data_IF_226487798436
#
_entry.id   IF_226487798436
#
_cell.length_a   1.000
_cell.length_b   1.000
_cell.length_c   1.000
_cell.angle_alpha   90.00
_cell.angle_beta   90.00
_cell.angle_gamma   90.00
#
_symmetry.space_group_name_H-M   'P 1'
#
loop_
_entity.id
_entity.type
_entity.pdbx_description
1 polymer ?
#
# COMPACT_ATOMS: atom_id res chain seq x y z
N UNK A 1 51.61 -41.35 -48.82
CA UNK A 1 50.82 -41.16 -47.43
C UNK A 1 51.76 -39.90 -46.37
N UNK A 2 50.97 -39.28 -45.86
CA UNK A 2 50.73 -38.33 -44.94
C UNK A 2 50.37 -36.71 -46.08
N UNK A 3 49.43 -36.25 -45.61
CA UNK A 3 48.42 -35.16 -45.87
C UNK A 3 48.89 -34.52 -45.07
N UNK A 4 49.44 -33.29 -45.04
CA UNK A 4 49.56 -32.38 -43.35
C UNK A 4 48.64 -31.41 -43.70
N UNK A 5 47.41 -31.26 -43.08
CA UNK A 5 46.15 -30.26 -43.04
C UNK A 5 46.84 -28.93 -42.17
N UNK A 6 46.60 -27.76 -42.34
CA UNK A 6 47.22 -26.47 -41.83
C UNK A 6 45.77 -26.28 -41.63
N UNK A 7 45.21 -25.51 -40.66
CA UNK A 7 43.80 -24.92 -40.11
C UNK A 7 44.11 -23.67 -40.35
N UNK A 8 43.21 -23.03 -40.96
CA UNK A 8 42.95 -21.60 -40.62
C UNK A 8 42.06 -21.27 -39.04
N UNK A 9 42.75 -20.70 -38.18
CA UNK A 9 41.74 -20.18 -37.14
C UNK A 9 40.12 -19.77 -37.45
N UNK A 10 39.07 -20.35 -37.33
CA UNK A 10 37.82 -19.27 -37.81
C UNK A 10 37.66 -18.48 -36.72
N UNK A 11 38.08 -17.28 -36.50
CA UNK A 11 37.50 -16.16 -35.30
C UNK A 11 36.01 -16.65 -35.35
N UNK A 12 35.58 -16.63 -34.10
CA UNK A 12 34.44 -17.31 -33.56
C UNK A 12 34.45 -15.71 -32.19
N UNK A 13 33.09 -14.80 -33.09
CA UNK A 13 33.05 -13.48 -32.62
C UNK A 13 31.82 -13.90 -31.62
N UNK A 14 32.35 -13.93 -30.27
CA UNK A 14 30.79 -14.47 -29.68
C UNK A 14 30.59 -13.33 -28.97
N UNK A 15 29.22 -13.05 -30.18
CA UNK A 15 28.56 -11.73 -29.45
C UNK A 15 27.67 -12.14 -28.29
N UNK A 16 28.34 -11.99 -26.90
CA UNK A 16 27.66 -11.87 -25.52
C UNK A 16 26.70 -10.75 -25.43
N UNK A 17 25.39 -11.07 -26.26
CA UNK A 17 24.00 -10.61 -26.20
C UNK A 17 23.32 -10.88 -24.39
N UNK A 18 24.63 -9.88 -23.77
CA UNK A 18 24.20 -9.95 -22.29
C UNK A 18 21.96 -9.63 -22.26
N UNK A 19 21.32 -10.39 -22.51
CA UNK A 19 19.68 -9.81 -21.84
C UNK A 19 20.38 -9.92 -20.53
N UNK A 20 20.03 -8.82 -19.93
CA UNK A 20 20.14 -8.30 -18.53
C UNK A 20 18.61 -9.20 -18.17
N UNK A 21 18.69 -10.33 -17.79
CA UNK A 21 17.55 -10.70 -17.20
C UNK A 21 17.44 -10.38 -15.89
N UNK A 22 16.77 -9.30 -15.72
CA UNK A 22 16.14 -8.94 -14.26
C UNK A 22 14.92 -9.39 -14.57
N UNK A 23 14.85 -10.69 -14.20
CA UNK A 23 13.61 -11.60 -14.22
C UNK A 23 13.30 -11.42 -12.52
N UNK A 24 13.15 -10.21 -11.93
CA UNK A 24 13.02 -9.82 -10.69
C UNK A 24 10.93 -11.00 -10.81
N UNK A 25 11.46 -12.33 -9.99
CA UNK A 25 10.64 -13.12 -9.83
C UNK A 25 9.92 -11.80 -8.82
N UNK A 26 8.26 -11.69 -9.51
CA UNK A 26 7.58 -11.10 -8.16
C UNK A 26 7.63 -12.21 -7.14
N UNK A 27 7.57 -12.60 -6.29
CA UNK A 27 7.39 -13.33 -5.13
C UNK A 27 5.85 -13.47 -5.23
N UNK A 28 5.48 -14.78 -5.08
CA UNK A 28 3.61 -14.52 -4.72
C UNK A 28 2.90 -13.91 -4.26
N UNK A 29 2.50 -12.75 -4.82
CA UNK A 29 1.88 -11.27 -4.35
C UNK A 29 0.89 -12.00 -2.74
N UNK A 30 1.15 -11.93 -1.71
CA UNK A 30 0.62 -12.44 -1.14
C UNK A 30 -0.47 -11.07 -0.68
N UNK A 31 -1.99 -11.68 -0.35
CA UNK A 31 -3.07 -10.62 0.09
C UNK A 31 -2.23 -9.76 1.95
N UNK A 32 -2.25 -8.95 2.13
CA UNK A 32 -1.83 -7.94 3.36
C UNK A 32 -2.89 -7.14 3.96
N UNK A 33 -3.08 -7.05 4.95
CA UNK A 33 -3.93 -6.32 5.87
C UNK A 33 -3.94 -4.88 5.58
N UNK A 34 -4.39 -4.05 6.26
CA UNK A 34 -3.70 -2.30 7.34
C UNK A 34 -2.70 -2.43 8.00
N UNK A 35 -3.19 -3.83 8.88
CA UNK A 35 -2.51 -4.34 10.56
C UNK A 35 -1.37 -4.65 10.16
N UNK A 36 -1.43 -5.34 9.09
CA UNK A 36 -0.06 -6.46 8.62
C UNK A 36 1.47 -5.25 7.78
N UNK A 37 0.95 -4.46 7.52
CA UNK A 37 1.68 -3.28 6.97
C UNK A 37 2.23 -2.13 8.56
N UNK A 38 1.07 -1.74 9.10
CA UNK A 38 1.18 -0.92 10.08
C UNK A 38 2.41 -1.42 11.22
N UNK A 39 2.33 -2.68 11.51
CA UNK A 39 2.68 -3.46 12.39
C UNK A 39 3.87 -3.43 11.69
N UNK A 40 4.48 -3.79 10.43
CA UNK A 40 5.85 -3.52 10.26
C UNK A 40 6.62 -2.67 10.22
N UNK A 41 5.70 -1.47 10.32
CA UNK A 41 6.78 0.62 10.18
C UNK A 41 6.88 0.45 11.75
N UNK A 42 5.80 -0.55 12.25
CA UNK A 42 6.25 -0.46 14.19
C UNK A 42 7.26 -1.19 14.36
N UNK A 43 7.39 -1.97 14.00
CA UNK A 43 8.66 -2.86 14.27
C UNK A 43 9.88 -2.12 13.90
N UNK A 44 9.97 -1.39 12.74
CA UNK A 44 11.11 -0.79 11.85
C UNK A 44 11.10 0.28 12.92
N UNK A 45 10.12 0.98 13.38
CA UNK A 45 10.15 2.32 14.16
C UNK A 45 10.92 1.59 15.42
N UNK A 46 10.73 0.63 16.20
CA UNK A 46 10.92 0.45 17.41
C UNK A 46 12.64 0.09 17.72
N UNK A 47 12.68 -0.82 16.62
CA UNK A 47 14.31 -1.28 16.22
C UNK A 47 15.05 0.42 15.72
N UNK A 48 14.75 1.02 15.03
CA UNK A 48 15.57 2.31 14.71
C UNK A 48 15.28 3.03 16.29
N UNK A 49 14.47 3.39 17.21
CA UNK A 49 14.88 3.60 18.55
C UNK A 49 15.99 2.68 19.26
N UNK A 50 15.48 1.66 19.15
CA UNK A 50 16.76 0.46 20.50
C UNK A 50 18.39 1.20 19.23
N UNK A 51 17.77 1.09 18.29
CA UNK A 51 19.70 1.83 17.86
C UNK A 51 20.18 2.84 18.01
N UNK A 52 18.93 4.27 18.25
CA UNK A 52 19.60 5.64 18.44
C UNK A 52 19.62 5.24 19.89
N UNK A 53 19.47 4.00 20.89
CA UNK A 53 19.84 4.19 22.20
C UNK A 53 18.22 5.15 22.98
N UNK A 54 17.10 4.98 22.51
CA UNK A 54 16.38 5.67 22.97
C UNK A 54 15.56 5.07 23.21
N UNK A 55 15.26 3.68 23.08
CA UNK A 55 14.57 2.71 23.83
C UNK A 55 15.80 1.26 24.45
N UNK A 56 15.52 0.64 25.22
CA UNK A 56 17.02 -0.41 26.00
C UNK A 56 15.73 -1.55 25.79
N UNK A 57 16.13 -2.57 25.76
CA UNK A 57 15.93 -4.17 25.66
C UNK A 57 16.23 -4.77 27.47
N UNK A 58 14.97 -4.80 28.11
CA UNK A 58 14.63 -5.52 28.87
C UNK A 58 14.47 -6.59 29.35
N UNK A 59 15.04 -7.67 28.64
CA UNK A 59 14.52 -9.34 28.58
C UNK A 59 13.41 -9.29 27.77
N UNK A 60 12.48 -9.02 27.73
CA UNK A 60 11.25 -9.28 26.67
C UNK A 60 10.76 -7.97 26.01
N UNK A 61 11.31 -6.68 27.38
CA UNK A 61 9.88 -5.54 27.11
C UNK A 61 11.09 -4.43 26.59
N UNK A 62 10.29 -3.75 25.87
CA UNK A 62 11.26 -2.17 25.27
C UNK A 62 10.62 -0.95 26.87
N UNK A 63 11.99 -0.56 27.17
CA UNK A 63 11.77 0.24 27.82
C UNK A 63 12.50 1.97 27.54
N UNK A 64 11.99 2.93 27.91
CA UNK A 64 12.82 4.07 27.86
C UNK A 64 13.67 3.90 28.26
N UNK A 65 14.98 4.25 27.77
CA UNK A 65 16.36 5.07 28.34
C UNK A 65 16.41 6.27 29.34
N UNK A 66 17.01 5.83 30.48
CA UNK A 66 16.81 6.91 31.96
C UNK A 66 17.12 8.39 31.23
N UNK A 67 18.00 8.38 30.01
CA UNK A 67 18.61 9.92 30.00
C UNK A 67 17.30 10.60 29.57
N UNK A 68 16.30 9.74 28.70
CA UNK A 68 14.71 10.48 28.42
C UNK A 68 14.30 10.17 29.34
N UNK A 69 14.11 10.19 30.25
CA UNK A 69 12.46 10.01 31.25
C UNK A 69 13.46 11.44 32.23
N UNK A 70 12.40 12.50 32.75
CA UNK A 70 11.64 13.32 33.49
C UNK A 70 12.35 12.61 34.76
N UNK A 71 13.46 13.21 35.62
CA UNK A 71 13.86 12.64 36.93
C UNK A 71 12.87 12.78 38.18
N UNK A 72 11.96 14.29 38.15
CA UNK A 72 10.58 14.06 38.89
C UNK A 72 9.28 13.48 38.74
N UNK A 73 9.42 13.10 37.42
CA UNK A 73 8.24 12.45 37.36
C UNK A 73 8.49 11.08 37.01
N UNK A 74 9.61 10.71 36.22
CA UNK A 74 9.93 9.24 35.59
C UNK A 74 8.91 9.05 34.31
N UNK A 75 8.59 9.82 33.91
CA UNK A 75 7.65 10.13 32.43
C UNK A 75 9.19 10.25 31.27
N UNK A 76 8.20 10.16 30.47
CA UNK A 76 9.17 10.62 28.74
C UNK A 76 9.29 12.56 28.72
N UNK A 77 10.69 12.70 28.57
CA UNK A 77 10.66 14.23 28.69
C UNK A 77 10.23 14.58 27.07
N UNK A 78 10.18 16.00 27.13
CA UNK A 78 9.72 16.68 26.00
C UNK A 78 10.73 16.30 24.67
N UNK A 79 12.07 15.92 24.93
CA UNK A 79 13.07 15.93 23.73
C UNK A 79 12.09 14.29 22.96
N UNK A 80 11.78 13.16 23.78
CA UNK A 80 11.38 11.97 23.40
C UNK A 80 10.42 11.98 22.07
N UNK A 81 9.11 12.95 22.26
CA UNK A 81 8.45 13.14 21.40
C UNK A 81 8.63 13.51 19.69
N UNK A 82 9.78 14.54 20.21
CA UNK A 82 9.87 15.08 18.64
C UNK A 82 11.34 13.91 17.72
N UNK A 83 11.89 13.39 18.94
CA UNK A 83 12.56 11.62 17.96
C UNK A 83 11.48 11.15 17.66
N UNK A 84 10.54 10.61 18.43
CA UNK A 84 9.80 9.54 17.89
C UNK A 84 9.62 10.22 16.45
N UNK A 85 8.93 10.71 16.35
CA UNK A 85 8.32 11.93 15.54
C UNK A 85 9.35 11.62 14.11
N UNK A 86 10.39 12.13 14.12
CA UNK A 86 11.09 11.98 13.09
C UNK A 86 11.35 10.97 12.31
N UNK A 87 12.10 9.41 13.72
CA UNK A 87 11.76 8.18 13.72
C UNK A 87 10.65 8.02 12.34
N UNK A 88 9.96 7.47 13.22
CA UNK A 88 8.59 7.19 12.42
C UNK A 88 8.16 7.59 11.34
N UNK A 89 8.41 9.22 10.95
CA UNK A 89 8.23 9.36 9.62
C UNK A 89 9.40 9.10 8.40
N UNK A 90 10.67 8.89 8.87
CA UNK A 90 11.41 8.55 8.03
C UNK A 90 11.20 7.11 7.79
N UNK A 91 11.03 6.09 8.71
CA UNK A 91 10.50 4.71 8.55
C UNK A 91 9.71 4.65 7.29
N UNK A 92 8.08 5.20 7.98
CA UNK A 92 6.91 5.31 6.84
C UNK A 92 7.28 5.54 5.29
N UNK A 93 8.24 6.45 5.35
CA UNK A 93 9.13 6.90 3.79
C UNK A 93 9.85 6.07 3.26
N UNK A 94 10.39 5.51 4.17
CA UNK A 94 11.14 4.65 3.81
C UNK A 94 10.99 2.98 2.97
N UNK A 95 9.58 3.06 3.76
CA UNK A 95 8.48 1.84 3.84
C UNK A 95 7.63 1.77 2.45
N UNK A 96 7.58 3.32 2.20
CA UNK A 96 6.64 4.02 1.21
C UNK A 96 7.65 4.40 -0.29
N UNK A 97 8.85 4.02 -0.24
CA UNK A 97 10.03 4.56 -0.97
C UNK A 97 9.30 3.94 -2.35
N UNK A 98 9.20 2.64 -2.63
CA UNK A 98 8.70 2.20 -3.54
C UNK A 98 7.01 2.73 -3.58
N UNK A 99 6.62 3.56 -3.63
CA UNK A 99 5.55 3.69 -3.69
C UNK A 99 4.09 3.00 -2.62
N UNK A 100 2.77 3.24 -3.39
CA UNK A 100 1.91 2.60 -2.59
C UNK A 100 1.37 0.90 -1.84
N UNK A 101 1.12 0.48 -1.11
CA UNK A 101 1.78 -0.61 -0.42
C UNK A 101 0.26 -1.70 -1.20
N UNK A 102 0.77 -2.86 -1.78
CA UNK A 102 -0.11 -3.77 -2.29
C UNK A 102 -1.21 -4.16 -1.46
N UNK A 103 -2.57 -4.54 -1.42
CA UNK A 103 -3.11 -5.30 -0.35
C UNK A 103 -3.60 -6.24 -0.78
N UNK A 104 -3.97 -6.12 -2.26
CA UNK A 104 -5.25 -7.22 -2.77
C UNK A 104 -5.57 -7.12 -4.49
N UNK A 105 -5.44 -8.20 -5.32
CA UNK A 105 -5.85 -7.65 -6.62
C UNK A 105 -7.60 -8.74 -6.90
N UNK A 106 -7.79 -8.26 -7.92
CA UNK A 106 -8.98 -9.28 -8.43
C UNK A 106 -9.04 -8.94 -10.22
N UNK A 107 -9.32 -10.19 -11.04
CA UNK A 107 -9.11 -10.61 -11.84
C UNK A 107 -10.62 -10.37 -12.86
N UNK A 108 -10.98 -9.81 -13.87
CA UNK A 108 -12.60 -9.92 -14.76
C UNK A 108 -12.23 -9.31 -15.94
N UNK A 109 -12.12 -10.20 -16.48
CA UNK A 109 -12.25 -10.18 -17.87
C UNK A 109 -10.63 -10.18 -18.45
N UNK A 110 -10.29 -8.99 -19.52
CA UNK A 110 -8.92 -9.29 -19.74
C UNK A 110 -8.21 -7.31 -18.83
N UNK A 111 -8.91 -7.51 -17.83
CA UNK A 111 -8.55 -6.41 -16.53
C UNK A 111 -7.85 -6.87 -15.57
N UNK A 112 -7.34 -6.19 -14.76
CA UNK A 112 -6.75 -6.71 -13.10
C UNK A 112 -6.63 -5.57 -12.19
N UNK A 113 -8.17 -5.36 -10.87
CA UNK A 113 -8.32 -4.50 -10.15
C UNK A 113 -7.32 -4.43 -8.95
N UNK A 114 -6.57 -3.68 -8.27
CA UNK A 114 -5.41 -3.78 -7.57
C UNK A 114 -5.93 -2.72 -6.17
N UNK A 115 -6.39 -2.75 -5.38
CA UNK A 115 -6.53 -2.47 -3.99
C UNK A 115 -4.73 -1.90 -3.57
N UNK A 116 -4.69 -0.86 -3.30
CA UNK A 116 -3.48 -0.51 -2.83
C UNK A 116 -3.96 0.43 -1.18
N UNK A 117 -2.95 0.64 -0.47
CA UNK A 117 -2.98 1.37 0.56
C UNK A 117 -1.55 2.53 0.73
N UNK A 118 -1.78 3.79 1.41
CA UNK A 118 -1.15 5.10 1.11
C UNK A 118 -1.35 5.25 2.61
N UNK A 119 -0.39 5.38 3.43
CA UNK A 119 -0.18 5.87 4.32
C UNK A 119 0.25 7.52 4.19
N UNK A 120 -0.95 8.56 4.28
CA UNK A 120 -0.64 10.03 4.11
C UNK A 120 -0.18 10.62 5.03
N UNK A 121 0.41 10.26 6.20
CA UNK A 121 0.85 11.20 7.53
C UNK A 121 1.05 10.34 8.83
N UNK A 122 0.66 10.23 10.07
CA UNK A 122 0.70 9.34 11.34
C UNK A 122 -0.75 8.42 11.20
N UNK A 123 -1.67 9.40 10.64
CA UNK A 123 -3.10 9.05 11.40
C UNK A 123 -3.91 8.96 9.92
N UNK A 124 -3.23 9.37 8.99
CA UNK A 124 -3.76 9.52 7.36
C UNK A 124 -3.47 8.18 7.15
N UNK A 125 -4.99 8.09 5.91
CA UNK A 125 -4.90 6.78 5.25
C UNK A 125 -5.53 6.93 3.72
N UNK A 126 -4.92 6.80 2.91
CA UNK A 126 -5.41 6.06 2.11
C UNK A 126 -5.64 5.29 1.39
N UNK A 127 -6.76 4.48 0.43
CA UNK A 127 -6.95 3.58 -0.42
C UNK A 127 -7.16 4.28 -1.93
N UNK A 128 -6.75 3.12 -2.67
CA UNK A 128 -6.91 3.37 -3.67
C UNK A 128 -7.32 1.83 -4.92
N UNK A 129 -7.78 2.40 -5.81
CA UNK A 129 -8.08 1.08 -6.55
C UNK A 129 -7.26 1.63 -7.97
N UNK A 130 -6.62 0.55 -8.75
CA UNK A 130 -5.66 0.86 -10.08
C UNK A 130 -6.28 0.05 -11.20
N UNK A 131 -6.53 -0.24 -11.88
CA UNK A 131 -6.54 -1.00 -13.35
C UNK A 131 -5.54 -1.04 -14.38
N UNK A 132 -5.51 -2.34 -14.49
CA UNK A 132 -4.54 -2.71 -15.48
C UNK A 132 -5.05 -3.63 -16.28
N UNK A 133 -4.56 -3.16 -17.83
CA UNK A 133 -4.94 -4.63 -18.40
C UNK A 133 -3.83 -5.69 -17.91
N UNK A 134 -4.60 -7.71 -18.37
CA UNK A 134 -3.62 -8.42 -17.95
C UNK A 134 -2.23 -8.68 -18.76
N UNK A 135 -2.19 -7.85 -19.82
CA UNK A 135 -0.42 -7.67 -20.52
C UNK A 135 0.10 -6.62 -19.67
N UNK A 136 -0.41 -5.52 -19.04
CA UNK A 136 0.48 -4.74 -17.79
C UNK A 136 0.82 -5.18 -16.54
N UNK A 137 -0.20 -5.91 -15.95
CA UNK A 137 -0.29 -6.94 -14.45
C UNK A 137 1.18 -7.78 -14.77
N UNK A 138 2.05 -7.75 -13.46
CA UNK A 138 2.99 -8.53 -13.13
C UNK A 138 4.07 -7.82 -14.19
N UNK A 139 3.97 -6.76 -14.99
CA UNK A 139 5.57 -6.15 -15.32
C UNK A 139 5.94 -5.53 -13.91
N UNK A 140 7.18 -5.67 -13.29
CA UNK A 140 7.81 -4.98 -12.40
C UNK A 140 7.97 -3.14 -12.65
N UNK A 141 7.81 -2.66 -13.80
CA UNK A 141 7.46 -1.33 -14.02
C UNK A 141 6.42 -0.34 -13.92
N UNK A 142 5.01 -0.74 -13.46
CA UNK A 142 4.24 -1.09 -12.75
C UNK A 142 3.90 -1.43 -11.21
N UNK A 143 5.19 -1.95 -10.65
CA UNK A 143 5.04 -2.17 -8.86
C UNK A 143 6.09 -1.20 -8.46
N UNK A 144 6.01 -0.34 -8.19
CA UNK A 144 4.53 0.64 -7.25
C UNK A 144 3.99 1.16 -8.62
N UNK A 145 2.73 1.34 -8.65
CA UNK A 145 2.27 2.56 -9.22
C UNK A 145 3.15 3.88 -9.30
N UNK A 146 3.28 4.56 -10.27
CA UNK A 146 3.94 5.62 -10.34
C UNK A 146 3.22 6.53 -9.36
N UNK A 147 3.98 7.28 -8.49
CA UNK A 147 3.37 8.13 -7.36
C UNK A 147 2.91 9.55 -8.41
N UNK A 148 1.73 9.10 -8.71
CA UNK A 148 1.64 10.38 -9.67
C UNK A 148 0.16 10.76 -8.64
N UNK A 149 0.88 12.46 -8.38
CA UNK A 149 -0.23 13.42 -7.94
C UNK A 149 -0.94 13.68 -9.07
N UNK A 150 -2.21 13.50 -8.50
CA UNK A 150 -3.57 13.79 -9.38
C UNK A 150 -3.85 12.86 -10.64
N UNK A 151 -3.19 11.39 -10.64
CA UNK A 151 -4.16 10.60 -11.71
C UNK A 151 -3.82 9.30 -11.68
N UNK A 152 -5.01 8.30 -11.72
CA UNK A 152 -4.67 7.18 -12.27
C UNK A 152 -5.24 5.72 -11.18
N UNK A 153 -5.79 6.36 -9.84
CA UNK A 153 -6.75 5.47 -9.54
C UNK A 153 -8.30 5.61 -10.12
N UNK A 154 -9.10 4.42 -9.90
CA UNK A 154 -10.26 4.43 -10.94
C UNK A 154 -11.29 4.45 -9.49
N UNK A 155 -10.87 4.56 -8.48
CA UNK A 155 -11.40 4.41 -7.20
C UNK A 155 -10.37 5.28 -6.26
N UNK A 156 -10.99 6.27 -4.82
CA UNK A 156 -9.82 6.24 -4.21
C UNK A 156 -10.75 6.97 -3.18
N UNK A 157 -10.53 6.82 -1.77
CA UNK A 157 -10.39 6.99 -0.64
C UNK A 157 -9.28 7.17 0.14
N UNK A 158 -9.86 8.49 0.96
CA UNK A 158 -9.13 9.10 1.98
C UNK A 158 -9.74 9.22 3.55
N UNK A 159 -8.90 8.88 4.63
CA UNK A 159 -9.84 9.29 5.70
C UNK A 159 -8.66 9.79 7.03
N UNK A 160 -8.75 10.40 7.91
CA UNK A 160 -7.53 11.21 9.04
C UNK A 160 -8.29 10.41 10.17
N UNK A 161 -7.10 10.08 11.56
CA UNK A 161 -7.61 10.10 12.48
C UNK A 161 -7.71 8.47 12.69
N UNK A 162 -9.01 8.48 13.58
CA UNK A 162 -9.63 7.22 13.68
C UNK A 162 -9.88 6.73 12.40
N UNK A 163 -9.61 6.62 11.39
CA UNK A 163 -9.92 6.02 10.08
C UNK A 163 -10.35 4.48 10.78
N UNK A 164 -11.46 3.92 9.98
CA UNK A 164 -11.80 3.15 10.06
C UNK A 164 -11.17 1.90 8.91
N UNK A 165 -9.90 1.12 9.36
CA UNK A 165 -8.86 0.54 9.05
C UNK A 165 -9.40 -1.14 8.51
N UNK A 166 -10.62 -1.65 9.51
CA UNK A 166 -10.94 -2.86 9.63
C UNK A 166 -11.53 -3.33 8.07
N UNK A 167 -11.13 -4.67 7.57
CA UNK A 167 -11.75 -5.64 6.54
C UNK A 167 -11.38 -5.01 5.12
N UNK A 168 -10.49 -3.98 5.00
CA UNK A 168 -10.84 -3.29 3.96
C UNK A 168 -10.27 -4.25 2.69
N UNK A 169 -10.97 -4.00 1.58
CA UNK A 169 -10.90 -4.97 0.32
C UNK A 169 -11.78 -4.16 -0.97
N UNK A 170 -11.82 -4.87 -1.97
CA UNK A 170 -12.26 -5.03 -3.32
C UNK A 170 -13.02 -6.27 -3.64
N UNK A 171 -14.62 -6.48 -3.97
CA UNK A 171 -14.94 -7.83 -4.68
C UNK A 171 -15.77 -6.99 -6.00
N UNK A 172 -16.07 -8.08 -6.43
CA UNK A 172 -16.99 -8.20 -7.87
C UNK A 172 -18.47 -8.73 -7.26
N UNK A 173 -19.45 -7.59 -7.68
CA UNK A 173 -20.94 -8.42 -7.78
C UNK A 173 -21.45 -7.78 -8.90
N UNK A 174 -21.34 -8.26 -9.87
CA UNK A 174 -21.30 -7.83 -11.72
C UNK A 174 -22.76 -7.07 -11.60
N UNK A 175 -23.22 -6.16 -12.45
CA UNK A 175 -21.69 -5.62 -13.44
C UNK A 175 -20.74 -4.74 -12.41
N UNK A 176 -20.70 -4.98 -11.03
CA UNK A 176 -20.09 -3.33 -9.96
C UNK A 176 -18.82 -4.37 -9.68
N UNK A 177 -17.96 -3.12 -9.77
CA UNK A 177 -16.80 -3.53 -8.33
C UNK A 177 -17.14 -2.79 -7.22
N UNK A 178 -16.80 -3.04 -6.27
CA UNK A 178 -17.27 -2.56 -5.13
C UNK A 178 -16.24 -2.57 -4.14
N UNK A 179 -15.77 -1.31 -3.58
CA UNK A 179 -14.83 -1.20 -2.39
C UNK A 179 -15.50 -0.90 -0.91
N UNK A 180 -14.68 -1.81 -0.12
CA UNK A 180 -15.52 -1.79 1.32
C UNK A 180 -14.53 -1.89 2.73
N UNK A 181 -14.72 -1.16 3.77
CA UNK A 181 -14.35 -1.40 4.56
C UNK A 181 -15.05 -1.14 6.05
N UNK A 182 -14.21 -2.17 7.26
CA UNK A 182 -14.97 -2.16 8.58
C UNK A 182 -17.13 -2.26 7.97
N UNK A 183 -16.70 -3.04 7.17
CA UNK A 183 -18.16 -3.39 6.57
C UNK A 183 -19.37 -2.73 5.87
N UNK A 184 -18.58 -1.40 5.75
CA UNK A 184 -19.37 -0.62 4.68
C UNK A 184 -18.73 -0.41 3.28
N UNK A 185 -20.02 0.09 2.56
CA UNK A 185 -19.27 0.57 1.31
C UNK A 185 -19.09 1.60 1.00
N UNK A 186 -18.00 2.07 0.42
CA UNK A 186 -17.22 3.63 0.34
C UNK A 186 -17.44 3.68 -1.34
N UNK A 187 -17.47 3.15 -2.25
CA UNK A 187 -16.94 2.91 -3.64
C UNK A 187 -17.67 1.78 -4.33
N UNK A 188 -18.19 2.24 -5.53
CA UNK A 188 -18.91 1.99 -6.45
C UNK A 188 -18.24 1.78 -8.08
N UNK A 189 -17.90 1.03 -8.54
CA UNK A 189 -17.54 1.66 -10.15
C UNK A 189 -18.23 0.42 -10.75
N UNK A 190 -18.71 0.92 -12.03
CA UNK A 190 -19.32 0.39 -13.00
C UNK A 190 -18.74 -0.33 -13.64
N UNK A 191 -18.47 -1.51 -14.43
CA UNK A 191 -17.49 -2.63 -15.34
C UNK A 191 -18.26 -2.43 -16.53
N UNK A 192 -18.93 -2.14 -16.52
CA UNK A 192 -20.05 -2.50 -18.38
C UNK A 192 -19.33 -0.73 -19.03
N UNK A 193 -19.56 0.18 -18.54
CA UNK A 193 -19.54 1.75 -18.77
C UNK A 193 -18.21 2.53 -18.53
N UNK A 194 -17.04 1.45 -17.58
CA UNK A 194 -15.81 2.28 -17.09
C UNK A 194 -15.91 3.43 -16.52
N UNK A 195 -17.12 3.61 -15.11
CA UNK A 195 -17.41 4.76 -14.51
C UNK A 195 -17.50 4.52 -13.55
N UNK A 196 -16.81 5.00 -12.85
CA UNK A 196 -17.19 5.50 -10.88
C UNK A 196 -18.53 5.91 -10.59
N UNK A 197 -19.45 5.34 -10.02
CA UNK A 197 -20.68 6.11 -9.78
C UNK A 197 -20.38 6.18 -8.65
N UNK A 198 -19.86 5.96 -7.61
CA UNK A 198 -19.59 6.43 -6.11
C UNK A 198 -18.60 6.62 -6.02
N UNK A 199 -17.58 7.43 -5.71
CA UNK A 199 -16.49 7.82 -5.50
C UNK A 199 -16.10 9.07 -4.07
N UNK A 200 -15.90 9.17 -2.70
CA UNK A 200 -15.83 10.15 -2.23
C UNK A 200 -14.19 10.06 -1.70
N UNK A 201 -14.14 10.84 -2.16
CA UNK A 201 -12.34 10.93 -1.75
C UNK A 201 -11.96 11.05 -0.52
N UNK A 202 -12.79 11.76 0.45
CA UNK A 202 -12.93 12.51 1.76
C UNK A 202 -13.68 12.37 2.65
N UNK A 203 -14.31 11.04 3.36
CA UNK A 203 -15.44 11.53 3.67
C UNK A 203 -15.81 12.36 4.79
N UNK A 204 -14.48 12.32 5.55
CA UNK A 204 -13.61 12.78 6.65
C UNK A 204 -14.23 14.53 7.39
N UNK A 205 -14.24 14.68 5.43
CA UNK A 205 -14.41 16.87 5.76
C UNK A 205 -15.74 17.13 5.49
N UNK A 206 -16.66 15.90 5.29
CA UNK A 206 -18.55 16.24 5.19
C UNK A 206 -19.08 16.62 6.36
N UNK A 207 -18.41 17.35 7.10
CA UNK A 207 -19.18 18.66 8.30
C UNK A 207 -20.38 17.60 9.17
N UNK A 208 -20.05 16.24 9.61
CA UNK A 208 -20.47 15.03 10.45
C UNK A 208 -19.81 15.39 11.60
N UNK A 209 -20.67 15.55 12.96
CA UNK A 209 -19.75 15.00 14.32
C UNK A 209 -19.51 13.59 14.42
N UNK A 210 -20.29 12.64 13.32
CA UNK A 210 -19.95 11.17 13.38
C UNK A 210 -19.75 10.52 11.32
N UNK A 211 -18.40 10.81 11.08
CA UNK A 211 -17.77 10.40 9.81
C UNK A 211 -18.63 8.68 9.83
N UNK A 212 -19.06 7.96 10.19
CA UNK A 212 -19.63 6.71 10.00
C UNK A 212 -21.20 6.39 9.78
N UNK A 213 -22.08 7.91 10.36
CA UNK A 213 -23.28 7.77 10.16
C UNK A 213 -23.04 8.22 8.73
N UNK A 214 -22.13 9.41 8.23
CA UNK A 214 -22.47 9.99 7.17
C UNK A 214 -21.78 9.10 6.05
N UNK A 215 -20.66 8.24 5.90
CA UNK A 215 -20.61 7.55 5.46
C UNK A 215 -22.02 6.01 4.70
N UNK A 216 -22.17 6.07 5.98
CA UNK A 216 -23.72 4.85 6.16
C UNK A 216 -24.43 5.62 4.90
N UNK A 217 -25.00 6.48 5.50
CA UNK A 217 -26.08 7.70 4.38
C UNK A 217 -26.11 7.83 3.18
N UNK A 218 -24.64 8.37 2.97
CA UNK A 218 -24.34 8.47 1.76
C UNK A 218 -23.19 8.20 0.30
N UNK A 219 -23.11 6.98 1.04
CA UNK A 219 -22.39 5.93 0.51
C UNK A 219 -23.27 4.45 0.14
N UNK A 220 -23.08 3.83 1.35
CA UNK A 220 -23.44 2.27 1.38
C UNK A 220 -24.51 1.87 1.30
N UNK A 221 -25.97 2.83 2.08
CA UNK A 221 -27.13 2.91 1.84
C UNK A 221 -27.47 3.43 0.00
N UNK A 222 -27.05 4.27 -0.41
CA UNK A 222 -26.99 4.82 -2.25
C UNK A 222 -26.69 3.22 -2.86
N UNK A 223 -25.22 2.57 -2.31
CA UNK A 223 -24.64 1.99 -3.14
C UNK A 223 -25.24 0.69 -3.35
N UNK A 224 -25.60 0.42 -1.86
CA UNK A 224 -26.74 -1.37 -1.66
C UNK A 224 -27.47 -0.94 -2.50
N UNK A 225 -28.41 0.15 -2.64
CA UNK A 225 -29.55 0.54 -3.79
C UNK A 225 -29.03 0.15 -4.48
N UNK A 226 -28.09 0.71 -5.61
CA UNK A 226 -27.81 0.33 -6.69
C UNK A 226 -27.35 -1.45 -7.01
N UNK A 227 -26.52 -2.18 -6.29
CA UNK A 227 -26.39 -3.52 -6.00
C UNK A 227 -27.67 -4.00 -5.98
N UNK A 228 -28.59 -3.68 -5.89
CA UNK A 228 -30.06 -4.14 -5.46
C UNK A 228 -30.83 -4.15 -6.79
N UNK A 229 -30.68 -2.91 -7.49
CA UNK A 229 -31.70 -3.09 -8.70
C UNK A 229 -31.01 -3.99 -9.77
N UNK A 230 -32.11 -5.14 -10.16
CA UNK A 230 -32.09 -6.42 -11.16
C UNK A 230 -32.72 -5.59 -12.59
#
# INVERSE_FOLDING_TARGET
MKYTWTLLPLIFTCSCNQETSIATSLEPLVYHSVDDHLRTMYEWTNDSLIERGILEVNGRDTVLSEKYLDPETGEANDSVFGLYMEISFNVARAYLQNGPLYMQHLEHNDMVYVLYFEPAGMQDFGWRVVKFTKAEWGNPKYYPPPVIEGGEGILFNYDEGEANKDSVHIFIQEPFLVMSRGGLFYSLYNLENDSALFNNPSPWHEDSENTLDWVRTHLHEPIQRELEKK
#
